data_IF_181108374890
#
_entry.id   IF_181108374890
#
_cell.length_a   1.000
_cell.length_b   1.000
_cell.length_c   1.000
_cell.angle_alpha   90.00
_cell.angle_beta   90.00
_cell.angle_gamma   90.00
#
_symmetry.space_group_name_H-M   'P 1'
#
loop_
_entity.id
_entity.type
_entity.pdbx_description
1 polymer ?
#
# COMPACT_ATOMS: atom_id res chain seq x y z
N UNK A 1 -30.17 37.23 -27.41
CA UNK A 1 -28.82 36.29 -27.96
C UNK A 1 -28.02 36.65 -26.79
N UNK A 2 -27.86 37.58 -26.12
CA UNK A 2 -26.63 37.82 -24.83
C UNK A 2 -27.18 36.64 -23.71
N UNK A 3 -28.40 36.54 -23.28
CA UNK A 3 -28.70 35.56 -21.99
C UNK A 3 -28.48 34.26 -22.81
N UNK A 4 -28.45 33.70 -24.20
CA UNK A 4 -28.34 32.37 -24.30
C UNK A 4 -26.83 32.42 -24.59
N UNK A 5 -25.83 32.98 -24.52
CA UNK A 5 -24.56 32.91 -24.60
C UNK A 5 -24.02 32.76 -23.03
N UNK A 6 -25.05 33.35 -22.19
CA UNK A 6 -24.39 33.23 -20.74
C UNK A 6 -24.57 32.03 -20.30
N UNK A 7 -25.79 31.36 -20.46
CA UNK A 7 -26.18 29.63 -19.95
C UNK A 7 -25.75 28.78 -20.69
N UNK A 8 -24.73 29.03 -21.66
CA UNK A 8 -23.87 28.06 -22.78
C UNK A 8 -22.76 28.32 -21.77
N UNK A 9 -22.17 29.09 -21.77
CA UNK A 9 -21.09 29.44 -20.75
C UNK A 9 -20.94 28.68 -19.28
N UNK A 10 -22.37 28.75 -18.65
CA UNK A 10 -22.61 28.02 -17.09
C UNK A 10 -22.38 26.04 -17.80
N UNK A 11 -23.25 25.80 -18.37
CA UNK A 11 -23.39 24.79 -19.04
C UNK A 11 -21.68 23.91 -19.46
N UNK A 12 -21.24 24.53 -19.80
CA UNK A 12 -19.68 24.24 -19.90
C UNK A 12 -19.03 24.25 -18.68
N UNK A 13 -18.85 24.66 -17.68
CA UNK A 13 -18.52 24.57 -16.50
C UNK A 13 -18.90 23.18 -15.82
N UNK A 14 -19.96 22.80 -16.13
CA UNK A 14 -20.43 21.81 -15.55
C UNK A 14 -19.80 20.37 -16.17
N UNK A 15 -19.30 20.57 -16.96
CA UNK A 15 -18.43 19.25 -17.21
C UNK A 15 -16.60 18.78 -17.60
N UNK A 16 -16.37 20.34 -16.49
CA UNK A 16 -15.64 20.65 -16.35
C UNK A 16 -14.59 19.19 -14.70
N UNK A 17 -15.82 18.92 -14.24
CA UNK A 17 -15.56 18.35 -13.14
C UNK A 17 -15.12 16.70 -13.32
N UNK A 18 -13.69 16.76 -13.43
CA UNK A 18 -12.70 15.63 -13.83
C UNK A 18 -13.53 14.87 -12.68
N UNK A 19 -13.60 13.25 -12.87
CA UNK A 19 -12.60 12.41 -11.70
C UNK A 19 -12.15 12.81 -10.47
N UNK A 20 -11.77 13.57 -9.54
CA UNK A 20 -11.08 13.74 -8.87
C UNK A 20 -10.37 12.25 -8.40
N UNK A 21 -9.25 11.86 -8.76
CA UNK A 21 -8.93 10.82 -8.61
C UNK A 21 -8.11 10.78 -6.38
N UNK A 22 -8.87 9.78 -6.26
CA UNK A 22 -8.58 10.13 -4.74
C UNK A 22 -6.95 11.17 -4.33
N UNK A 23 -7.09 11.61 -3.28
CA UNK A 23 -6.09 12.86 -3.20
C UNK A 23 -4.63 11.65 -2.60
N UNK A 24 -3.63 11.93 -2.88
CA UNK A 24 -1.94 11.27 -2.20
C UNK A 24 -2.51 11.85 -0.55
N UNK A 25 -2.10 10.96 0.12
CA UNK A 25 -2.31 10.79 1.55
C UNK A 25 -1.08 10.12 2.17
N UNK A 26 -1.19 10.18 3.48
CA UNK A 26 0.01 9.66 4.19
C UNK A 26 -0.47 9.26 5.63
N UNK A 27 -0.38 7.58 5.81
CA UNK A 27 -1.21 7.33 7.33
C UNK A 27 0.50 6.81 7.86
N UNK A 28 0.58 7.23 9.59
CA UNK A 28 1.20 7.17 10.07
C UNK A 28 0.85 5.97 10.84
N UNK A 29 2.08 4.67 10.68
CA UNK A 29 1.40 3.35 10.91
C UNK A 29 2.30 3.30 12.51
N UNK A 30 2.88 4.81 13.45
CA UNK A 30 3.09 4.83 14.36
C UNK A 30 5.16 3.92 14.44
N UNK A 31 5.82 4.05 15.38
CA UNK A 31 7.22 3.56 15.62
C UNK A 31 7.73 3.82 13.80
N UNK A 32 7.71 5.62 13.53
CA UNK A 32 8.25 5.46 12.61
C UNK A 32 8.64 4.76 10.61
N UNK A 33 6.96 4.52 11.09
CA UNK A 33 6.21 3.49 9.62
C UNK A 33 5.45 4.27 9.26
N UNK A 34 4.99 4.85 8.02
CA UNK A 34 4.13 4.92 7.00
C UNK A 34 3.35 4.34 6.15
N UNK A 35 2.22 4.52 5.43
CA UNK A 35 1.78 4.06 4.68
C UNK A 35 1.32 5.32 3.33
N UNK A 36 2.57 5.19 2.48
CA UNK A 36 2.27 6.84 1.39
C UNK A 36 1.52 6.13 0.25
N UNK A 37 0.57 6.95 -0.14
CA UNK A 37 -0.53 6.55 -1.32
C UNK A 37 -0.59 7.70 -2.54
N UNK A 38 0.41 7.42 -3.44
CA UNK A 38 0.72 8.69 -4.59
C UNK A 38 -0.01 8.00 -5.38
N UNK A 39 -1.22 7.33 -6.03
CA UNK A 39 -2.11 6.68 -6.53
C UNK A 39 -2.54 5.72 -6.52
N UNK A 40 -3.76 5.08 -7.01
CA UNK A 40 -4.71 4.28 -6.82
C UNK A 40 -4.23 3.25 -7.12
N UNK A 41 -2.99 3.00 -7.45
CA UNK A 41 -2.19 1.51 -7.21
C UNK A 41 -0.95 2.16 -6.98
N UNK A 42 -0.07 2.99 -6.54
CA UNK A 42 0.84 2.94 -5.85
C UNK A 42 0.11 3.34 -4.42
N UNK A 43 0.27 2.41 -4.13
CA UNK A 43 -0.03 2.58 -1.96
C UNK A 43 1.45 1.81 -1.47
N UNK A 44 2.31 2.30 -0.58
CA UNK A 44 3.56 1.49 0.11
C UNK A 44 3.93 1.67 1.55
N UNK A 45 4.45 0.49 2.16
CA UNK A 45 5.50 1.12 3.25
C UNK A 45 6.27 1.63 3.19
N UNK A 46 6.53 2.53 3.65
CA UNK A 46 8.14 3.43 3.88
C UNK A 46 8.40 3.24 5.77
N UNK A 47 9.56 3.46 5.84
CA UNK A 47 9.97 3.70 7.44
C UNK A 47 10.95 5.16 7.19
N UNK A 48 11.39 5.32 8.54
CA UNK A 48 12.34 6.26 8.33
C UNK A 48 13.48 5.94 8.76
N UNK A 49 14.02 4.61 9.01
CA UNK A 49 15.26 3.84 8.75
C UNK A 49 15.73 3.45 7.78
N UNK A 50 16.53 3.11 7.31
CA UNK A 50 16.42 2.19 5.89
C UNK A 50 16.05 0.36 6.14
N UNK A 51 15.83 -0.35 5.51
CA UNK A 51 15.46 -1.88 5.34
C UNK A 51 17.01 -2.46 5.81
N UNK A 52 16.98 -3.66 6.47
CA UNK A 52 18.32 -3.73 6.95
C UNK A 52 18.33 -5.15 5.81
N UNK A 53 19.86 -4.69 5.12
CA UNK A 53 20.33 -5.50 4.24
C UNK A 53 21.46 -6.11 5.13
N UNK A 54 22.01 -7.36 3.74
CA UNK A 54 23.20 -7.97 4.03
C UNK A 54 24.52 -7.01 3.22
N UNK A 55 23.66 -6.41 2.09
CA UNK A 55 24.86 -5.34 1.45
C UNK A 55 24.53 -4.09 2.28
N UNK A 56 25.49 -3.61 2.65
CA UNK A 56 25.65 -1.91 3.46
C UNK A 56 25.85 -0.89 2.04
N UNK A 57 25.82 -1.63 0.79
CA UNK A 57 25.90 -0.34 0.12
C UNK A 57 24.63 -0.07 -0.39
N UNK A 58 23.45 -0.61 -0.14
CA UNK A 58 22.11 -0.44 -0.59
C UNK A 58 21.30 0.13 0.67
N UNK A 59 21.11 1.55 0.60
CA UNK A 59 20.02 2.15 0.89
C UNK A 59 18.27 2.46 0.18
N UNK A 60 17.69 1.00 0.96
CA UNK A 60 16.25 1.54 0.68
C UNK A 60 15.49 1.68 1.90
N UNK A 61 14.54 2.56 1.81
CA UNK A 61 13.37 3.10 3.21
C UNK A 61 12.17 2.51 2.62
N UNK A 62 11.78 1.80 1.33
CA UNK A 62 10.64 1.13 1.04
C UNK A 62 11.26 -0.51 1.82
N UNK A 63 9.88 -0.43 2.65
CA UNK A 63 10.24 -1.93 3.20
C UNK A 63 8.94 -2.56 2.37
N UNK A 64 7.78 -2.39 2.11
CA UNK A 64 6.44 -3.42 1.33
C UNK A 64 6.32 -2.62 0.16
N UNK A 65 6.71 -2.71 -1.14
CA UNK A 65 5.97 -2.55 -2.61
C UNK A 65 4.67 -1.94 -2.67
N UNK A 66 4.32 -1.62 -3.57
CA UNK A 66 3.13 -1.28 -4.11
C UNK A 66 1.87 -2.36 -4.56
N UNK A 67 0.84 -2.97 -4.64
CA UNK A 67 -0.20 -2.55 -3.79
C UNK A 67 -0.42 -2.97 -2.45
N UNK A 68 -0.04 -2.37 -1.50
CA UNK A 68 -0.84 -2.29 -0.28
C UNK A 68 -1.99 -2.08 -0.05
N UNK A 69 -3.11 -3.32 0.97
CA UNK A 69 -4.67 -2.89 0.90
C UNK A 69 -4.89 -3.24 2.26
N UNK A 70 -4.11 -3.77 3.23
CA UNK A 70 -4.72 -4.30 4.30
C UNK A 70 -3.66 -4.12 4.97
N UNK A 71 -3.47 -3.55 6.64
CA UNK A 71 -2.61 -4.04 7.24
C UNK A 71 -2.95 -3.85 8.81
N UNK A 72 -2.13 -4.28 9.59
CA UNK A 72 -2.36 -4.64 11.01
C UNK A 72 -0.79 -4.32 11.49
N UNK A 73 -0.50 -3.90 12.70
CA UNK A 73 0.62 -3.40 13.36
C UNK A 73 -0.05 -3.06 15.09
N UNK A 74 1.42 -3.96 15.59
CA UNK A 74 1.86 -3.37 17.14
C UNK A 74 3.10 -2.37 17.54
N UNK A 75 3.48 -2.58 18.42
CA UNK A 75 5.29 -1.94 18.66
C UNK A 75 6.15 -2.31 18.38
N UNK A 76 6.28 -4.08 17.46
CA UNK A 76 6.97 -4.69 17.36
C UNK A 76 7.05 -5.05 15.99
N UNK A 77 5.99 -5.36 15.60
CA UNK A 77 5.65 -5.93 14.31
C UNK A 77 4.91 -5.12 13.80
N UNK A 78 4.81 -4.75 12.06
CA UNK A 78 3.63 -4.55 11.51
C UNK A 78 3.19 -6.02 10.21
N UNK A 79 2.46 -6.30 10.34
CA UNK A 79 1.50 -7.42 9.12
C UNK A 79 0.59 -6.72 7.76
N UNK A 80 1.28 -6.90 6.85
CA UNK A 80 0.41 -6.52 5.80
C UNK A 80 -0.01 -7.60 4.59
N UNK A 81 -1.37 -7.40 3.96
CA UNK A 81 -1.94 -7.62 2.94
C UNK A 81 -0.93 -7.00 1.47
N UNK A 82 -0.77 -7.58 0.41
CA UNK A 82 -0.68 -6.95 -1.02
C UNK A 82 -1.44 -7.59 -2.16
N UNK A 83 -1.71 -6.85 -3.28
CA UNK A 83 -1.93 -7.11 -4.19
C UNK A 83 -0.64 -7.11 -4.90
N UNK A 84 -0.27 -8.31 -5.61
CA UNK A 84 0.81 -8.13 -6.42
C UNK A 84 0.56 -7.68 -8.08
N UNK A 85 0.80 -6.31 -8.05
CA UNK A 85 1.15 -5.99 -9.56
C UNK A 85 1.62 -6.35 -10.78
N UNK A 86 1.38 -6.75 -11.77
CA UNK A 86 1.21 -7.10 -13.31
C UNK A 86 1.84 -5.88 -14.29
N UNK A 87 2.75 -5.94 -15.09
CA UNK A 87 2.96 -5.20 -15.72
C UNK A 87 2.38 -5.22 -17.41
N UNK A 88 1.59 -4.07 -17.83
CA UNK A 88 1.40 -4.50 -18.64
C UNK A 88 2.28 -3.72 -20.04
N UNK A 89 1.90 -4.08 -21.33
CA UNK A 89 2.50 -4.33 -22.88
C UNK A 89 3.20 -2.84 -22.68
N UNK A 90 2.88 -1.48 -21.98
CA UNK A 90 3.59 -0.45 -21.99
C UNK A 90 3.95 0.10 -20.87
N UNK A 91 4.65 -1.25 -20.20
CA UNK A 91 5.41 -1.28 -19.12
C UNK A 91 4.72 -0.42 -17.37
N UNK A 92 3.29 -0.33 -17.57
CA UNK A 92 2.65 0.14 -16.24
C UNK A 92 2.27 -1.12 -15.50
N UNK A 93 2.36 -0.70 -14.23
CA UNK A 93 1.87 -2.04 -13.21
C UNK A 93 -0.01 -1.84 -13.30
N UNK A 94 -0.70 -2.77 -12.99
CA UNK A 94 -1.89 -2.54 -13.03
C UNK A 94 -2.47 -3.74 -11.96
N UNK A 95 -3.69 -3.64 -11.22
CA UNK A 95 -3.73 -5.14 -10.58
C UNK A 95 -4.48 -6.20 -11.51
N UNK A 96 -3.98 -7.07 -10.97
CA UNK A 96 -4.33 -8.52 -11.74
C UNK A 96 -6.08 -8.17 -12.40
N UNK A 97 -6.57 -8.49 -13.66
CA UNK A 97 -7.83 -8.76 -13.56
C UNK A 97 -8.52 -9.77 -13.20
N UNK A 98 -8.42 -10.97 -12.62
CA UNK A 98 -9.02 -11.74 -11.53
C UNK A 98 -7.75 -11.75 -10.51
N UNK A 99 -8.16 -11.19 -9.11
CA UNK A 99 -8.17 -11.58 -7.94
C UNK A 99 -7.91 -13.22 -7.29
N UNK A 100 -6.41 -13.69 -7.16
CA UNK A 100 -7.04 -15.17 -6.49
C UNK A 100 -5.71 -14.95 -5.13
N UNK A 101 -5.42 -16.01 -4.86
CA UNK A 101 -4.39 -16.19 -3.79
C UNK A 101 -3.14 -16.36 -4.17
N UNK A 102 -2.83 -16.37 -5.43
CA UNK A 102 -1.73 -16.27 -6.03
C UNK A 102 -1.03 -14.95 -6.48
N UNK A 103 -2.01 -13.70 -6.57
CA UNK A 103 -1.84 -12.83 -6.64
C UNK A 103 -1.83 -11.87 -5.52
N UNK A 104 -2.11 -12.42 -4.33
CA UNK A 104 -1.90 -11.78 -2.77
C UNK A 104 -0.59 -12.22 -2.37
N UNK A 105 0.35 -11.55 -1.49
CA UNK A 105 1.12 -11.76 -0.98
C UNK A 105 0.77 -11.26 0.43
N UNK A 106 1.74 -11.69 1.22
CA UNK A 106 2.14 -11.20 2.60
C UNK A 106 3.62 -10.46 3.32
N UNK A 107 3.78 -9.89 3.57
CA UNK A 107 4.74 -9.26 4.56
C UNK A 107 4.68 -9.08 5.90
N UNK A 108 5.77 -8.98 6.83
CA UNK A 108 5.91 -9.06 7.88
C UNK A 108 7.13 -8.14 8.17
N UNK A 109 7.10 -6.86 8.54
CA UNK A 109 8.14 -5.85 9.15
C UNK A 109 8.54 -6.06 10.90
N UNK A 110 10.01 -6.47 11.29
CA UNK A 110 10.29 -5.88 12.26
C UNK A 110 10.67 -4.86 12.48
N UNK A 111 9.66 -4.09 13.33
CA UNK A 111 10.04 -2.99 13.57
C UNK A 111 11.36 -2.42 14.44
N UNK A 112 11.64 -3.57 15.49
CA UNK A 112 12.91 -3.28 16.22
C UNK A 112 14.07 -3.62 15.58
N UNK A 113 14.37 -4.55 15.01
CA UNK A 113 15.33 -4.76 13.89
C UNK A 113 15.18 -4.10 12.79
N UNK A 114 14.60 -3.37 12.08
CA UNK A 114 14.19 -2.69 10.56
C UNK A 114 14.21 -3.73 9.85
N UNK A 115 14.01 -5.24 9.56
CA UNK A 115 13.94 -6.44 8.99
C UNK A 115 12.75 -6.17 8.17
N UNK A 116 12.61 -6.86 6.80
CA UNK A 116 11.48 -7.14 6.02
C UNK A 116 11.61 -8.85 5.72
N UNK A 117 10.36 -9.66 5.84
CA UNK A 117 10.28 -10.58 6.09
C UNK A 117 8.87 -10.72 4.59
N UNK A 118 9.13 -11.42 3.77
CA UNK A 118 8.13 -11.70 2.45
C UNK A 118 9.08 -11.72 1.05
N UNK A 119 7.92 -11.61 0.12
CA UNK A 119 6.57 -11.68 -0.09
C UNK A 119 6.34 -13.51 0.37
N UNK A 120 5.42 -13.69 0.88
CA UNK A 120 4.86 -14.80 1.44
C UNK A 120 3.17 -15.14 0.77
N UNK A 121 2.86 -16.35 0.64
CA UNK A 121 1.66 -16.61 1.03
C UNK A 121 0.89 -17.24 2.42
N UNK A 122 -0.58 -17.06 2.70
CA UNK A 122 -0.60 -17.41 4.12
C UNK A 122 -0.85 -18.47 4.65
N UNK A 123 -0.08 -19.37 4.51
CA UNK A 123 0.57 -20.48 4.97
C UNK A 123 1.47 -20.19 5.23
N UNK A 124 2.85 -20.01 4.94
CA UNK A 124 3.93 -19.68 5.18
C UNK A 124 4.16 -18.10 5.79
N UNK A 125 2.85 -17.06 6.31
CA UNK A 125 2.83 -15.65 7.35
C UNK A 125 2.37 -16.54 8.24
N UNK A 126 1.30 -17.68 8.20
CA UNK A 126 0.80 -18.68 9.48
C UNK A 126 2.00 -18.86 10.21
N UNK A 127 3.04 -19.93 9.47
CA UNK A 127 4.62 -20.28 9.81
C UNK A 127 5.35 -19.24 10.51
N UNK A 128 5.27 -18.01 9.57
CA UNK A 128 6.41 -17.38 9.83
C UNK A 128 5.92 -16.49 11.15
N UNK A 129 4.88 -16.44 11.49
CA UNK A 129 3.94 -15.26 13.09
C UNK A 129 4.39 -16.19 13.65
N UNK A 130 3.76 -17.76 13.92
CA UNK A 130 4.67 -18.65 14.60
C UNK A 130 5.62 -18.41 15.18
N UNK A 131 6.44 -18.74 14.64
CA UNK A 131 8.14 -19.00 13.85
C UNK A 131 8.59 -17.52 15.30
N UNK A 132 7.96 -16.09 14.63
CA UNK A 132 8.33 -15.06 15.51
C UNK A 132 7.68 -14.76 17.04
N UNK A 133 6.77 -15.73 17.63
CA UNK A 133 5.90 -15.91 18.23
C UNK A 133 4.95 -14.12 18.63
N UNK A 134 4.30 -14.82 17.24
CA UNK A 134 3.10 -13.24 17.28
C UNK A 134 2.07 -14.06 17.98
N UNK A 135 1.51 -13.95 18.93
CA UNK A 135 0.11 -14.41 20.11
C UNK A 135 -0.13 -13.75 19.70
N UNK A 136 -0.61 -12.54 19.16
CA UNK A 136 -1.72 -11.39 19.34
C UNK A 136 -3.14 -12.02 17.80
N UNK A 137 -3.84 -11.44 18.43
CA UNK A 137 -4.80 -11.73 17.09
C UNK A 137 -5.00 -10.73 15.83
N UNK A 138 -4.08 -10.91 15.41
CA UNK A 138 -3.59 -10.49 14.13
C UNK A 138 -4.85 -10.20 12.54
N UNK A 139 -5.80 -9.14 13.03
CA UNK A 139 -6.98 -8.97 12.35
C UNK A 139 -6.71 -7.57 11.43
N UNK A 140 -6.34 -8.01 9.91
CA UNK A 140 -5.78 -6.47 8.65
C UNK A 140 -7.21 -5.69 8.34
N UNK A 141 -6.69 -4.52 8.69
CA UNK A 141 -7.88 -3.67 8.69
C UNK A 141 -7.37 -3.11 6.90
N UNK A 142 -8.40 -2.80 6.26
CA UNK A 142 -8.43 -2.09 5.07
C UNK A 142 -7.57 -0.52 5.07
N UNK A 143 -6.50 -0.15 4.29
CA UNK A 143 -5.96 0.74 4.45
C UNK A 143 -6.93 1.89 4.31
N UNK A 144 -8.40 1.66 3.63
CA UNK A 144 -9.43 2.90 3.43
C UNK A 144 -10.15 3.01 4.18
N UNK A 145 -10.21 2.21 5.09
CA UNK A 145 -10.55 2.31 7.17
C UNK A 145 -9.80 3.12 7.76
N UNK A 146 -8.66 3.52 7.27
CA UNK A 146 -7.81 4.00 8.41
C UNK A 146 -7.40 5.51 8.16
N UNK A 147 -8.28 6.26 6.81
CA UNK A 147 -8.65 7.50 6.55
C UNK A 147 -9.79 8.16 7.68
#
# INVERSE_FOLDING_TARGET
MILIKKVMLILLCLFLTGCAGMADYTIDLENGYRIDRLSAHQIAIYGDKPVQSDDETIVNYLYVPAKVTDVWWNKDYIVTKQIVLVVDENGYEKPPEKLSNKEISYWIIDVNNHQVFGPFDEKKLEAETDNLGLTEKISLTSIEKLK
#
